data_IF_738221416758
#
_entry.id   IF_738221416758
#
_cell.length_a   1.000
_cell.length_b   1.000
_cell.length_c   1.000
_cell.angle_alpha   90.00
_cell.angle_beta   90.00
_cell.angle_gamma   90.00
#
_symmetry.space_group_name_H-M   'P 1'
#
loop_
_entity.id
_entity.type
_entity.pdbx_description
1 polymer ?
#
# COMPACT_ATOMS: atom_id res chain seq x y z
N UNK A 1 20.68 -34.70 3.27
CA UNK A 1 20.64 -33.40 2.13
C UNK A 1 19.30 -32.39 3.00
N UNK A 2 18.71 -31.62 3.09
CA UNK A 2 17.68 -31.04 3.38
C UNK A 2 17.14 -30.15 2.26
N UNK A 3 15.94 -30.16 1.69
CA UNK A 3 15.79 -29.48 0.40
C UNK A 3 15.23 -28.19 0.99
N UNK A 4 16.00 -27.10 0.23
CA UNK A 4 16.24 -25.53 0.28
C UNK A 4 14.69 -25.28 -0.07
N UNK A 5 13.97 -24.32 0.89
CA UNK A 5 12.58 -23.79 0.02
C UNK A 5 13.04 -22.45 -1.13
N UNK A 6 12.33 -22.80 -2.38
CA UNK A 6 12.48 -22.09 -3.33
C UNK A 6 11.46 -21.48 -3.32
N UNK A 7 10.98 -20.16 -4.00
CA UNK A 7 9.69 -19.32 -3.92
C UNK A 7 9.58 -19.41 -5.52
N UNK A 8 8.12 -20.42 -5.86
CA UNK A 8 7.13 -20.74 -6.71
C UNK A 8 6.71 -19.29 -7.25
N UNK A 9 6.35 -19.20 -8.45
CA UNK A 9 5.38 -18.29 -8.77
C UNK A 9 4.15 -18.56 -8.59
N UNK A 10 3.32 -17.93 -8.18
CA UNK A 10 1.84 -19.00 -7.91
C UNK A 10 0.88 -18.24 -9.14
N UNK A 11 1.32 -19.03 -10.63
CA UNK A 11 0.15 -18.38 -11.60
C UNK A 11 -1.64 -18.62 -11.22
N UNK A 12 -1.90 -17.36 -10.80
CA UNK A 12 -3.55 -17.92 -10.62
C UNK A 12 -4.52 -17.42 -11.69
N UNK A 13 -5.21 -18.53 -12.40
CA UNK A 13 -6.31 -18.48 -12.72
C UNK A 13 -7.10 -17.96 -12.81
N UNK A 14 -7.34 -15.99 -13.21
CA UNK A 14 -7.55 -14.83 -13.09
C UNK A 14 -8.85 -14.68 -14.15
N UNK A 15 -9.99 -15.03 -13.85
CA UNK A 15 -11.16 -14.36 -15.10
C UNK A 15 -11.96 -13.67 -14.14
N UNK A 16 -12.77 -12.56 -15.33
CA UNK A 16 -14.01 -11.81 -14.97
C UNK A 16 -13.28 -10.48 -15.53
N UNK A 17 -14.21 -9.48 -15.48
CA UNK A 17 -13.74 -8.14 -15.27
C UNK A 17 -14.38 -7.41 -14.93
N UNK A 18 -13.84 -6.20 -13.81
CA UNK A 18 -14.20 -5.71 -12.69
C UNK A 18 -12.94 -4.90 -11.94
N UNK A 19 -12.95 -3.37 -13.50
CA UNK A 19 -11.71 -2.98 -12.99
C UNK A 19 -11.43 -2.13 -11.82
N UNK A 20 -9.93 -2.41 -11.52
CA UNK A 20 -9.65 -1.40 -10.15
C UNK A 20 -8.42 -0.24 -10.85
N UNK A 21 -8.45 0.75 -10.00
CA UNK A 21 -7.10 1.56 -9.90
C UNK A 21 -6.03 1.26 -9.00
N UNK A 22 -4.93 1.23 -8.93
CA UNK A 22 -3.73 0.85 -8.11
C UNK A 22 -3.44 2.03 -6.79
N UNK A 23 -2.62 2.54 -5.78
CA UNK A 23 -2.31 3.23 -5.51
C UNK A 23 -1.00 4.21 -6.77
N UNK A 24 -0.70 3.58 -7.34
CA UNK A 24 0.21 4.39 -8.32
C UNK A 24 -0.38 4.50 -10.05
N UNK A 25 -1.27 4.50 -9.79
CA UNK A 25 -2.13 5.13 -11.21
C UNK A 25 -2.24 4.17 -12.20
N UNK A 26 -1.93 2.86 -11.94
CA UNK A 26 -2.30 1.50 -13.23
C UNK A 26 -3.50 0.85 -13.10
N UNK A 27 -4.08 0.54 -13.92
CA UNK A 27 -5.05 0.22 -13.78
C UNK A 27 -5.06 -1.59 -14.17
N UNK A 28 -5.89 -2.30 -12.97
CA UNK A 28 -5.55 -3.82 -13.29
C UNK A 28 -7.55 -4.35 -14.50
N UNK A 29 -7.07 -5.03 -14.39
CA UNK A 29 -8.17 -5.74 -15.44
C UNK A 29 -9.69 -6.55 -13.67
N UNK A 30 -8.77 -6.86 -12.99
CA UNK A 30 -10.00 -6.90 -11.53
C UNK A 30 -8.64 -7.03 -10.31
N UNK A 31 -9.09 -6.95 -9.15
CA UNK A 31 -8.28 -7.82 -7.97
C UNK A 31 -7.42 -8.78 -8.18
N UNK A 32 -8.18 -9.97 -8.47
CA UNK A 32 -7.18 -10.59 -9.04
C UNK A 32 -5.66 -10.85 -9.53
N UNK A 33 -5.66 -9.98 -10.74
CA UNK A 33 -4.78 -9.71 -11.70
C UNK A 33 -3.69 -8.82 -11.27
N UNK A 34 -4.18 -7.63 -9.96
CA UNK A 34 -3.58 -6.83 -9.19
C UNK A 34 -2.97 -7.85 -8.29
N UNK A 35 -3.52 -8.76 -7.52
CA UNK A 35 -2.91 -9.88 -6.47
C UNK A 35 -2.04 -10.79 -7.22
N UNK A 36 -1.62 -10.61 -8.50
CA UNK A 36 -0.94 -11.78 -9.16
C UNK A 36 -0.01 -10.72 -9.60
N UNK A 37 -0.44 -9.67 -10.08
CA UNK A 37 1.01 -8.46 -10.39
C UNK A 37 1.95 -7.86 -9.37
N UNK A 38 1.89 -8.55 -7.70
CA UNK A 38 2.51 -7.91 -6.43
C UNK A 38 3.95 -8.42 -6.75
N UNK A 39 4.54 -7.67 -6.71
CA UNK A 39 5.99 -7.74 -6.93
C UNK A 39 6.89 -7.42 -5.18
N UNK A 40 7.69 -7.93 -4.43
CA UNK A 40 8.53 -7.69 -3.14
C UNK A 40 8.94 -6.66 -3.22
N UNK A 41 8.60 -5.82 -2.84
CA UNK A 41 8.72 -4.16 -2.02
C UNK A 41 8.31 -3.37 -3.28
N UNK A 42 7.08 -3.82 -3.45
CA UNK A 42 6.15 -2.95 -4.21
C UNK A 42 4.37 -3.24 -3.62
N UNK A 43 4.41 -2.14 -2.13
CA UNK A 43 2.87 -2.23 -1.88
C UNK A 43 2.04 -1.79 -2.44
N UNK A 44 1.57 -1.87 -3.61
CA UNK A 44 0.41 -1.57 -4.56
C UNK A 44 -0.81 -2.24 -3.81
N UNK A 45 -1.40 -1.33 -3.25
CA UNK A 45 -2.72 -1.29 -2.64
C UNK A 45 -3.74 -0.75 -3.72
N UNK A 46 -5.47 -1.45 -4.25
CA UNK A 46 -6.26 -0.81 -4.61
C UNK A 46 -6.74 0.73 -3.85
N UNK A 47 -6.69 1.59 -4.97
CA UNK A 47 -6.95 3.18 -4.60
C UNK A 47 -8.31 3.21 -4.64
N UNK A 48 -8.97 3.41 -5.42
CA UNK A 48 -10.29 2.92 -5.87
C UNK A 48 -11.00 1.51 -6.87
N UNK A 49 -12.17 1.41 -7.32
CA UNK A 49 -12.69 0.44 -7.93
C UNK A 49 -13.05 1.25 -9.18
N UNK A 50 -12.93 0.49 -10.69
CA UNK A 50 -13.13 0.94 -11.51
C UNK A 50 -11.77 1.32 -12.36
N UNK A 51 -11.80 2.04 -13.56
CA UNK A 51 -10.22 2.36 -14.27
C UNK A 51 -9.57 2.86 -13.44
N UNK A 52 -8.76 3.70 -13.49
CA UNK A 52 -7.32 4.49 -13.27
C UNK A 52 -7.88 5.87 -14.25
N UNK A 53 -8.23 7.42 -14.04
CA UNK A 53 -8.56 7.94 -14.63
C UNK A 53 -7.58 9.47 -14.17
N UNK A 54 -6.97 10.15 -15.30
CA UNK A 54 -6.30 11.21 -14.96
C UNK A 54 -6.91 12.60 -14.76
N UNK A 55 -6.25 13.45 -13.70
CA UNK A 55 -6.88 14.08 -12.55
C UNK A 55 -8.55 14.10 -12.46
N UNK A 56 -8.16 12.41 -11.59
CA UNK A 56 -9.44 12.03 -10.56
C UNK A 56 -9.03 12.80 -9.51
N UNK A 57 -10.52 12.98 -9.22
CA UNK A 57 -10.47 13.69 -7.60
C UNK A 57 -11.44 12.92 -6.68
N UNK A 58 -11.36 13.15 -5.21
CA UNK A 58 -12.54 12.53 -4.19
C UNK A 58 -13.77 13.67 -4.67
N UNK A 59 -14.69 12.22 -5.28
CA UNK A 59 -16.20 12.79 -5.43
C UNK A 59 -17.35 11.95 -4.13
N UNK A 60 -18.15 12.75 -4.32
CA UNK A 60 -18.94 11.55 -3.68
C UNK A 60 -19.35 10.43 -3.66
N UNK A 61 -19.21 9.84 -5.33
CA UNK A 61 -20.03 8.67 -5.53
C UNK A 61 -18.37 8.20 -5.86
N UNK A 62 -17.15 8.54 -5.97
CA UNK A 62 -16.01 7.48 -5.94
C UNK A 62 -15.91 6.53 -5.16
N UNK A 63 -16.28 6.36 -4.22
CA UNK A 63 -16.20 5.49 -2.56
C UNK A 63 -17.46 4.68 -2.24
N UNK A 64 -17.20 3.79 -1.61
CA UNK A 64 -18.37 2.87 -0.64
C UNK A 64 -18.73 3.79 -0.05
N UNK A 65 -20.24 3.93 0.49
CA UNK A 65 -20.48 4.71 1.64
C UNK A 65 -19.75 4.54 3.31
N UNK A 66 -19.44 3.55 2.77
CA UNK A 66 -18.63 3.47 4.44
C UNK A 66 -16.80 3.89 4.32
N UNK A 67 -16.60 4.29 3.16
CA UNK A 67 -15.35 4.51 3.19
C UNK A 67 -15.31 5.89 2.89
N UNK A 68 -13.80 6.56 3.52
CA UNK A 68 -13.37 7.90 3.26
C UNK A 68 -12.72 8.14 1.87
N UNK A 69 -12.92 9.15 0.88
CA UNK A 69 -12.01 9.65 -0.16
C UNK A 69 -10.55 10.26 0.47
N UNK A 70 -9.43 10.00 0.42
CA UNK A 70 -8.31 10.98 0.84
C UNK A 70 -7.44 11.39 -0.78
N UNK A 71 -6.69 11.90 -0.83
CA UNK A 71 -6.04 12.18 -1.89
C UNK A 71 -4.11 11.72 -1.42
N UNK A 72 -3.60 10.90 -2.05
CA UNK A 72 -2.08 11.01 -2.03
C UNK A 72 -1.00 12.57 -2.09
N UNK A 73 -0.20 12.46 -0.84
CA UNK A 73 0.73 13.30 -0.91
C UNK A 73 1.87 13.59 -2.25
N UNK A 74 2.01 12.76 -3.51
CA UNK A 74 2.81 13.07 -3.96
C UNK A 74 2.56 13.85 -4.96
N UNK A 75 3.11 14.29 -6.07
CA UNK A 75 2.92 15.25 -6.98
C UNK A 75 1.89 14.73 -8.01
N UNK A 76 0.88 13.83 -8.20
CA UNK A 76 -0.12 13.36 -8.67
C UNK A 76 -1.66 13.18 -8.08
N UNK A 77 -1.49 13.15 -6.59
CA UNK A 77 -2.53 13.42 -5.63
C UNK A 77 -3.97 12.24 -6.18
N UNK A 78 -3.62 11.20 -5.90
CA UNK A 78 -4.08 10.09 -6.53
C UNK A 78 -5.35 9.95 -5.77
N UNK A 79 -6.42 9.86 -6.12
CA UNK A 79 -7.76 9.58 -4.26
C UNK A 79 -7.68 8.25 -4.26
N UNK A 80 -7.97 8.04 -2.61
CA UNK A 80 -7.82 6.83 -2.37
C UNK A 80 -9.03 6.17 -1.19
N UNK A 81 -9.80 5.59 -1.36
CA UNK A 81 -11.06 4.63 -1.20
C UNK A 81 -10.05 3.60 0.09
N UNK A 82 -10.66 4.44 1.98
CA UNK A 82 -10.10 3.53 2.90
C UNK A 82 -10.89 3.34 3.28
N UNK A 83 -11.83 2.14 4.11
CA UNK A 83 -12.72 1.78 5.34
C UNK A 83 -11.93 2.00 6.41
N UNK A 84 -12.12 2.78 7.27
CA UNK A 84 -12.29 3.64 8.38
C UNK A 84 -12.70 2.87 9.68
N UNK A 85 -14.18 2.36 9.34
CA UNK A 85 -14.34 1.03 10.34
C UNK A 85 -13.94 0.11 10.41
N UNK A 86 -13.00 -0.40 9.99
CA UNK A 86 -12.20 -2.07 10.31
C UNK A 86 -11.34 -1.89 11.58
N UNK A 87 -12.08 -2.06 12.31
CA UNK A 87 -10.67 -1.84 13.33
C UNK A 87 -10.21 -3.43 14.37
N UNK A 88 -9.56 -3.86 13.53
CA UNK A 88 -8.46 -4.95 14.07
C UNK A 88 -7.75 -4.66 14.73
N UNK A 89 -8.07 -5.17 16.19
CA UNK A 89 -6.90 -4.73 16.91
C UNK A 89 -5.42 -5.04 16.70
N UNK A 90 -4.74 -4.02 17.23
CA UNK A 90 -3.42 -4.01 16.63
C UNK A 90 -2.48 -5.29 16.76
N UNK A 91 -2.95 -6.18 18.54
CA UNK A 91 -2.41 -7.29 18.73
C UNK A 91 -2.45 -8.79 17.54
N UNK A 92 -3.84 -8.45 16.76
CA UNK A 92 -4.05 -9.35 15.81
C UNK A 92 -3.18 -9.24 13.93
N UNK A 93 -2.61 -8.14 14.02
CA UNK A 93 -1.93 -7.76 12.96
C UNK A 93 -0.35 -8.31 13.32
N UNK A 94 -0.67 -8.90 12.16
CA UNK A 94 0.93 -9.71 11.43
C UNK A 94 1.97 -8.83 11.59
N UNK A 95 3.33 -9.17 12.10
CA UNK A 95 4.73 -8.17 12.59
C UNK A 95 5.25 -7.88 10.95
N UNK A 96 4.98 -7.06 10.35
CA UNK A 96 5.46 -6.22 8.93
C UNK A 96 5.80 -4.72 8.96
N UNK A 97 7.21 -4.73 9.35
CA UNK A 97 8.23 -3.94 9.44
C UNK A 97 8.22 -2.83 7.99
N UNK A 98 7.56 -1.23 8.22
CA UNK A 98 8.13 -0.59 6.77
C UNK A 98 7.93 0.96 7.35
N UNK A 99 9.18 1.61 6.72
CA UNK A 99 8.89 3.30 6.81
C UNK A 99 7.91 4.21 5.58
N UNK A 100 7.03 4.66 6.48
CA UNK A 100 6.46 5.58 5.35
C UNK A 100 6.91 6.63 4.96
N UNK A 101 6.28 7.35 3.71
CA UNK A 101 6.76 8.43 2.96
C UNK A 101 6.89 9.56 3.61
N UNK A 102 6.03 9.51 4.97
CA UNK A 102 5.85 10.35 6.37
C UNK A 102 6.97 10.31 6.84
N UNK A 103 8.07 9.38 6.62
CA UNK A 103 9.10 9.36 7.58
C UNK A 103 8.36 8.56 8.96
N UNK A 104 7.55 7.88 9.20
CA UNK A 104 7.51 7.17 10.22
C UNK A 104 7.50 5.79 10.43
N UNK A 105 7.68 5.11 11.50
CA UNK A 105 7.78 3.43 11.26
C UNK A 105 6.96 2.99 11.77
N UNK A 106 6.48 1.85 11.08
CA UNK A 106 5.25 1.22 11.30
C UNK A 106 5.43 -0.47 11.37
N UNK A 107 5.23 -0.47 12.83
CA UNK A 107 5.16 -2.43 13.08
C UNK A 107 4.61 -3.05 12.55
N UNK A 108 3.12 -2.58 11.63
CA UNK A 108 2.74 -3.33 11.15
C UNK A 108 1.38 -2.85 9.96
N UNK A 109 0.76 -3.70 9.22
CA UNK A 109 -0.24 -2.75 8.42
C UNK A 109 -1.27 -1.98 9.57
N UNK A 110 -1.87 -2.49 10.54
CA UNK A 110 -3.16 -2.22 11.39
C UNK A 110 -2.52 -0.42 11.89
N UNK A 111 -1.83 -0.22 12.23
CA UNK A 111 -0.69 0.64 12.88
C UNK A 111 -1.32 1.46 11.87
N UNK A 112 -0.53 1.44 10.89
CA UNK A 112 -0.18 2.29 9.65
C UNK A 112 -1.55 2.71 8.81
N UNK A 113 -2.68 2.23 9.05
CA UNK A 113 -4.33 1.88 8.54
C UNK A 113 -4.61 2.87 9.95
N UNK A 114 -4.42 2.61 10.87
CA UNK A 114 -5.09 3.56 12.04
C UNK A 114 -4.63 5.13 11.79
N UNK A 115 -3.43 5.34 11.85
CA UNK A 115 -2.71 6.62 11.66
C UNK A 115 -3.59 7.43 10.21
N UNK A 116 -3.33 6.73 9.37
CA UNK A 116 -4.26 7.19 7.70
C UNK A 116 -5.80 7.18 8.21
N UNK A 117 -5.99 6.42 8.89
CA UNK A 117 -7.65 7.01 9.54
C UNK A 117 -8.06 8.10 10.52
N UNK A 118 -7.06 8.16 11.29
CA UNK A 118 -7.04 9.37 12.63
C UNK A 118 -6.52 10.64 11.83
N UNK A 119 -5.66 10.55 10.55
CA UNK A 119 -5.33 11.72 10.21
C UNK A 119 -5.71 12.18 8.79
N UNK A 120 -6.91 11.35 7.87
CA UNK A 120 -7.48 11.46 6.67
C UNK A 120 -6.71 11.54 5.83
N UNK A 121 -5.35 10.87 6.22
CA UNK A 121 -3.87 11.06 4.98
C UNK A 121 -3.70 9.68 4.64
N UNK A 122 -3.63 9.36 3.20
CA UNK A 122 -2.86 8.40 2.55
C UNK A 122 -1.17 8.69 2.98
N UNK A 123 -0.97 7.53 3.83
CA UNK A 123 0.68 7.46 3.83
C UNK A 123 0.65 6.48 3.07
N UNK A 124 1.60 6.71 2.06
CA UNK A 124 2.28 5.29 1.31
C UNK A 124 3.64 4.89 1.79
N UNK A 125 3.36 3.20 1.40
CA UNK A 125 4.94 2.69 2.48
C UNK A 125 5.69 2.79 1.07
N UNK A 126 6.83 3.54 1.36
CA UNK A 126 8.11 3.77 0.94
C UNK A 126 9.16 3.15 0.95
N UNK A 127 9.15 1.93 2.26
CA UNK A 127 10.33 0.88 2.06
C UNK A 127 10.05 0.38 2.78
N UNK A 128 10.07 -1.33 2.81
CA UNK A 128 10.10 -2.48 3.89
C UNK A 128 11.54 -2.03 5.09
N UNK A 129 11.64 -2.29 6.63
CA UNK A 129 12.54 -2.08 7.20
C UNK A 129 12.17 -0.75 8.53
N UNK A 130 13.17 -0.11 8.77
CA UNK A 130 13.09 1.09 9.87
C UNK A 130 13.46 2.24 9.06
N UNK A 131 13.03 3.30 9.30
CA UNK A 131 13.21 4.39 8.69
C UNK A 131 14.53 5.01 8.77
N UNK A 132 15.58 5.07 7.73
CA UNK A 132 16.33 5.45 7.34
C UNK A 132 16.72 6.68 8.78
N UNK A 133 17.35 6.64 9.53
CA UNK A 133 17.88 7.76 10.45
C UNK A 133 19.09 8.51 9.68
N UNK A 134 18.94 9.63 10.36
CA UNK A 134 20.10 10.28 9.88
C UNK A 134 21.45 10.16 10.01
N UNK A 135 21.94 9.50 11.00
CA UNK A 135 22.81 8.52 11.51
C UNK A 135 22.89 7.17 11.17
N UNK A 136 22.67 6.93 10.21
CA UNK A 136 23.00 5.58 9.84
C UNK A 136 23.72 6.16 8.13
N UNK A 137 23.62 6.90 7.72
CA UNK A 137 24.39 7.69 6.26
C UNK A 137 26.08 8.02 6.81
N UNK A 138 26.69 8.03 8.04
CA UNK A 138 28.10 8.27 8.39
C UNK A 138 28.89 7.24 8.41
N UNK A 139 28.28 6.25 8.68
CA UNK A 139 28.66 4.79 8.99
C UNK A 139 29.13 3.79 7.11
N UNK A 140 28.99 4.38 6.19
CA UNK A 140 28.65 3.34 5.20
C UNK A 140 29.81 4.18 4.30
N UNK A 141 30.08 5.55 3.94
CA UNK A 141 31.35 6.27 3.67
C UNK A 141 32.16 6.42 4.16
N UNK A 142 32.73 5.99 5.33
CA UNK A 142 34.29 5.64 6.32
C UNK A 142 34.83 4.20 6.42
N UNK A 143 34.40 3.62 5.58
CA UNK A 143 35.19 2.09 5.64
C UNK A 143 35.84 2.10 4.30
N UNK A 144 37.19 2.46 5.35
CA UNK A 144 38.69 1.55 4.43
C UNK A 144 38.96 1.06 3.69
#
# INVERSE_FOLDING_TARGET
MTPKPHCILRQRNCTGFSPVCDTYGKTFVNRCHLSDSLVFNQPRQIAYRGPCRLNRQCTKDLCQPNEICVQTIDKYHHPVCMNCSSNKPLKLCPFELFCGNNKRQYINRCQLHYERCQTKTYIQIEYYGLCRTQELDDEYDNGN
#
